data_IF_338443427427
#
_entry.id   IF_338443427427
#
_cell.length_a   1.000
_cell.length_b   1.000
_cell.length_c   1.000
_cell.angle_alpha   90.00
_cell.angle_beta   90.00
_cell.angle_gamma   90.00
#
_symmetry.space_group_name_H-M   'P 1'
#
loop_
_entity.id
_entity.type
_entity.pdbx_description
1 polymer ?
#
# COMPACT_ATOMS: atom_id res chain seq x y z
N UNK A 1 -21.11 -3.38 -2.19
CA UNK A 1 -21.10 -1.84 -1.91
C UNK A 1 -20.70 -1.59 -0.64
N UNK A 2 -19.07 -2.20 -0.29
CA UNK A 2 -18.71 -1.19 0.78
C UNK A 2 -18.56 0.43 0.81
N UNK A 3 -19.43 1.17 1.54
CA UNK A 3 -19.15 2.66 0.99
C UNK A 3 -17.88 2.25 2.16
N UNK A 4 -16.80 2.83 1.27
CA UNK A 4 -15.79 3.30 2.36
C UNK A 4 -15.56 4.34 2.78
N UNK A 5 -16.54 5.16 2.16
CA UNK A 5 -16.73 6.68 2.51
C UNK A 5 -17.31 7.39 3.83
N UNK A 6 -17.21 5.63 4.48
CA UNK A 6 -17.70 5.67 5.97
C UNK A 6 -16.70 5.73 6.82
N UNK A 7 -16.48 7.23 7.51
CA UNK A 7 -15.61 7.29 8.32
C UNK A 7 -15.23 6.49 9.30
N UNK A 8 -16.19 5.66 9.87
CA UNK A 8 -15.77 4.44 10.43
C UNK A 8 -14.76 3.34 10.25
N UNK A 9 -14.73 3.33 8.53
CA UNK A 9 -14.04 2.12 8.14
C UNK A 9 -12.86 3.22 7.66
N UNK A 10 -13.07 4.15 7.14
CA UNK A 10 -11.65 5.12 6.98
C UNK A 10 -10.47 5.35 7.93
N UNK A 11 -10.76 5.60 9.35
CA UNK A 11 -9.96 5.69 10.03
C UNK A 11 -9.14 4.33 10.52
N UNK A 12 -9.45 2.92 11.01
CA UNK A 12 -9.39 2.25 10.80
C UNK A 12 -7.97 1.57 9.81
N UNK A 13 -8.04 1.50 8.50
CA UNK A 13 -7.37 1.54 7.15
C UNK A 13 -5.91 2.80 7.38
N UNK A 14 -6.43 3.68 7.73
CA UNK A 14 -5.52 4.57 7.58
C UNK A 14 -4.52 4.33 8.88
N UNK A 15 -4.96 4.03 9.98
CA UNK A 15 -4.13 3.78 11.04
C UNK A 15 -3.23 2.66 10.64
N UNK A 16 -4.11 1.74 10.11
CA UNK A 16 -3.27 0.42 9.27
C UNK A 16 -2.53 0.75 8.67
N UNK A 17 -2.55 1.65 7.40
CA UNK A 17 -1.88 1.96 6.62
C UNK A 17 -0.77 2.44 7.47
N UNK A 18 -0.45 3.50 8.22
CA UNK A 18 0.68 4.15 9.37
C UNK A 18 1.78 2.98 9.64
N UNK A 19 0.70 2.20 10.38
CA UNK A 19 1.49 1.19 11.17
C UNK A 19 2.73 0.11 10.10
N UNK A 20 1.74 -0.16 8.91
CA UNK A 20 2.46 -0.82 7.74
C UNK A 20 3.83 0.09 7.40
N UNK A 21 3.53 1.52 7.40
CA UNK A 21 4.74 2.44 6.90
C UNK A 21 5.40 2.61 7.86
N UNK A 22 5.15 2.39 9.21
CA UNK A 22 5.99 2.50 10.10
C UNK A 22 7.17 1.61 10.07
N UNK A 23 7.00 0.71 10.01
CA UNK A 23 8.17 -0.61 9.77
C UNK A 23 9.81 0.01 8.65
N UNK A 24 9.04 0.93 7.76
CA UNK A 24 10.12 1.20 6.69
C UNK A 24 11.83 1.63 7.68
N UNK A 25 11.33 2.68 8.63
CA UNK A 25 12.56 3.06 9.81
C UNK A 25 12.98 1.47 10.52
N UNK A 26 12.52 0.78 10.79
CA UNK A 26 12.73 -0.66 11.22
C UNK A 26 13.78 -1.33 10.69
N UNK A 27 13.12 -1.40 9.40
CA UNK A 27 13.73 -2.23 8.49
C UNK A 27 15.43 -1.83 8.29
N UNK A 28 15.43 -0.57 7.65
CA UNK A 28 16.41 0.22 7.64
C UNK A 28 17.16 0.40 8.89
N UNK A 29 17.07 -0.30 10.00
CA UNK A 29 17.84 0.43 11.14
C UNK A 29 18.33 -1.76 11.58
N UNK A 30 17.48 -2.38 11.03
CA UNK A 30 17.99 -3.96 11.30
C UNK A 30 18.47 -4.46 9.78
N UNK A 31 19.06 -3.44 8.70
CA UNK A 31 19.52 -3.72 7.50
C UNK A 31 21.15 -3.85 8.12
N UNK A 32 21.77 -4.81 7.60
CA UNK A 32 22.77 -5.22 6.78
C UNK A 32 23.85 -4.33 6.15
N UNK A 33 24.72 -3.65 6.35
CA UNK A 33 25.04 -2.24 5.49
C UNK A 33 23.89 -1.71 4.57
N UNK A 34 23.60 -0.82 5.13
CA UNK A 34 21.82 -0.08 4.04
C UNK A 34 22.85 1.04 3.46
N UNK A 35 23.64 1.16 3.28
CA UNK A 35 24.57 1.96 2.55
C UNK A 35 24.56 1.30 0.79
N UNK A 36 24.69 0.24 1.49
CA UNK A 36 25.25 -0.93 -0.34
C UNK A 36 24.17 -1.24 -0.94
N UNK A 37 22.40 -1.21 -0.28
CA UNK A 37 21.38 -1.78 -0.66
C UNK A 37 20.53 -0.62 -0.74
N UNK A 38 20.39 0.56 -0.96
CA UNK A 38 19.71 1.52 -0.61
C UNK A 38 18.31 1.01 -2.11
N UNK A 39 18.80 0.87 -3.19
CA UNK A 39 17.36 0.77 -4.29
C UNK A 39 16.40 -0.43 -3.93
N UNK A 40 17.24 -1.62 -3.24
CA UNK A 40 16.53 -2.06 -2.29
C UNK A 40 15.32 -1.95 -1.82
N UNK A 41 15.61 -1.26 -0.87
CA UNK A 41 14.65 -0.38 0.07
C UNK A 41 14.08 0.61 -1.12
N UNK A 42 13.99 1.42 -1.62
CA UNK A 42 13.14 2.24 -2.61
C UNK A 42 12.19 1.51 -3.21
N UNK A 43 12.88 0.02 -3.44
CA UNK A 43 11.75 -0.67 -4.44
C UNK A 43 10.45 -1.51 -3.67
N UNK A 44 11.27 -2.00 -2.57
CA UNK A 44 9.65 -2.42 -1.81
C UNK A 44 9.05 -1.50 -1.24
N UNK A 45 9.81 -0.67 -0.85
CA UNK A 45 8.94 0.92 -0.52
C UNK A 45 7.83 0.99 -1.34
N UNK A 46 8.33 1.12 -2.55
CA UNK A 46 7.12 1.69 -3.93
C UNK A 46 6.29 0.29 -3.92
N UNK A 47 6.78 -1.10 -3.62
CA UNK A 47 5.93 -1.97 -3.79
C UNK A 47 4.81 -1.66 -2.64
N UNK A 48 5.33 -1.53 -1.45
CA UNK A 48 3.89 -1.44 -0.44
C UNK A 48 3.14 -0.25 -1.13
N UNK A 49 3.05 0.92 -1.38
CA UNK A 49 2.48 1.33 -1.76
C UNK A 49 1.82 1.49 -2.65
N UNK A 50 2.16 0.67 -3.86
CA UNK A 50 1.91 -0.23 -5.18
C UNK A 50 0.46 -0.75 -4.18
N UNK A 51 0.61 -2.17 -3.52
CA UNK A 51 -0.33 -3.13 -2.96
C UNK A 51 -0.93 -2.40 -2.03
N UNK A 52 -0.78 -1.06 -1.40
CA UNK A 52 -1.86 -0.22 -0.49
C UNK A 52 -3.12 0.61 -1.83
N UNK A 53 -2.66 0.61 -2.80
CA UNK A 53 -3.84 1.51 -3.54
C UNK A 53 -4.15 0.28 -4.08
N UNK A 54 -3.76 -0.50 -4.53
CA UNK A 54 -4.70 -1.79 -4.87
C UNK A 54 -5.45 -2.19 -4.41
N UNK A 55 -5.06 -2.28 -3.32
CA UNK A 55 -5.90 -2.81 -2.38
C UNK A 55 -7.00 -1.82 -1.82
N UNK A 56 -6.90 -0.28 -1.65
CA UNK A 56 -7.92 0.81 -1.74
C UNK A 56 -8.98 0.82 -3.09
N UNK A 57 -8.19 0.11 -4.13
CA UNK A 57 -9.07 0.72 -5.55
C UNK A 57 -10.10 -0.97 -4.92
N UNK A 58 -9.61 -1.51 -4.91
CA UNK A 58 -10.13 -3.08 -4.52
C UNK A 58 -11.58 -3.01 -3.74
N UNK A 59 -10.85 -2.12 -2.61
CA UNK A 59 -12.08 -1.46 -1.55
C UNK A 59 -13.41 -0.99 -2.17
N UNK A 60 -13.00 -0.16 -3.26
CA UNK A 60 -13.67 0.81 -4.02
C UNK A 60 -14.48 0.69 -4.78
N UNK A 61 -13.88 -0.27 -5.54
CA UNK A 61 -14.79 -0.43 -7.12
C UNK A 61 -15.23 -2.41 -6.50
N UNK A 62 -14.55 -3.40 -5.66
CA UNK A 62 -15.25 -4.20 -5.57
C UNK A 62 -14.44 -5.31 -6.40
N UNK A 63 -15.35 -6.38 -7.09
CA UNK A 63 -14.78 -7.17 -7.88
C UNK A 63 -14.53 -6.55 -9.63
N UNK A 64 -15.96 -5.52 -9.81
CA UNK A 64 -15.20 -4.50 -11.14
C UNK A 64 -14.22 -3.83 -11.28
N UNK A 65 -13.62 -4.05 -10.03
CA UNK A 65 -11.86 -3.63 -10.20
C UNK A 65 -10.74 -4.06 -10.74
N UNK A 66 -11.13 -5.47 -11.30
CA UNK A 66 -10.28 -6.38 -12.06
C UNK A 66 -10.61 -5.54 -13.67
N UNK A 67 -11.72 -5.38 -14.04
CA UNK A 67 -12.31 -5.00 -15.27
C UNK A 67 -11.76 -3.63 -15.37
N UNK A 68 -11.84 -2.74 -14.67
CA UNK A 68 -11.08 -1.28 -14.69
C UNK A 68 -9.87 -1.34 -14.64
N UNK A 69 -9.11 -2.36 -13.73
CA UNK A 69 -7.94 -1.90 -13.87
C UNK A 69 -7.11 -2.36 -15.27
N UNK A 70 -7.63 -3.28 -15.85
CA UNK A 70 -7.37 -3.55 -17.41
C UNK A 70 -7.31 -3.12 -18.28
N UNK A 71 -8.18 -1.87 -17.89
CA UNK A 71 -8.70 -0.55 -18.88
C UNK A 71 -7.44 0.53 -18.69
N UNK A 72 -6.72 0.72 -17.70
CA UNK A 72 -5.91 1.47 -17.36
C UNK A 72 -4.64 1.03 -18.10
N UNK A 73 -4.55 -0.12 -18.26
CA UNK A 73 -3.31 -0.68 -18.76
C UNK A 73 -3.20 -0.95 -20.38
N UNK A 74 -4.14 -0.19 -21.23
CA UNK A 74 -4.63 0.24 -22.65
C UNK A 74 -4.57 1.35 -22.79
#
# INVERSE_FOLDING_TARGET
>A
MLEIKNEKLAIPVVVFAGLLWSFGPLVVRNMDDPGLIPWQYLFARGLVIFFLLNVYLFFEEGIEFYKNYLKIGI
#
